data_IF_373250325024
#
_entry.id   IF_373250325024
#
_cell.length_a   1.000
_cell.length_b   1.000
_cell.length_c   1.000
_cell.angle_alpha   90.00
_cell.angle_beta   90.00
_cell.angle_gamma   90.00
#
_symmetry.space_group_name_H-M   'P 1'
#
loop_
_entity.id
_entity.type
_entity.pdbx_description
1 polymer ?
#
# COMPACT_ATOMS: atom_id res chain seq x y z
N UNK A 1 20.83 13.47 12.93
CA UNK A 1 20.89 12.47 13.74
C UNK A 1 19.54 12.60 14.50
N UNK A 2 18.92 10.88 13.78
CA UNK A 2 17.48 10.84 13.91
C UNK A 2 17.92 9.48 14.86
N UNK A 3 17.36 9.35 16.02
CA UNK A 3 17.64 8.06 16.41
C UNK A 3 16.67 7.08 17.08
N UNK A 4 16.62 5.86 16.39
CA UNK A 4 16.14 4.35 17.30
C UNK A 4 14.96 4.63 16.60
N UNK A 5 14.48 4.05 15.67
CA UNK A 5 12.83 3.44 15.62
C UNK A 5 13.30 1.59 14.81
N UNK A 6 14.12 1.38 14.49
CA UNK A 6 14.72 0.06 14.53
C UNK A 6 14.59 -0.77 15.80
N UNK A 7 13.78 -1.73 15.66
CA UNK A 7 13.65 -3.39 16.67
C UNK A 7 12.56 -3.99 16.78
N UNK A 8 11.29 -3.35 16.42
CA UNK A 8 10.31 -3.76 16.84
C UNK A 8 8.86 -3.77 16.00
N UNK A 9 9.35 -3.86 14.37
CA UNK A 9 8.61 -4.79 13.66
C UNK A 9 8.79 -5.72 12.91
N UNK A 10 8.51 -7.10 13.83
CA UNK A 10 8.85 -8.36 13.43
C UNK A 10 8.44 -8.68 12.17
N UNK A 11 9.60 -9.12 11.41
CA UNK A 11 9.93 -9.47 9.99
C UNK A 11 8.86 -10.55 9.65
N UNK A 12 7.40 -10.50 9.49
CA UNK A 12 6.48 -10.51 8.69
C UNK A 12 6.58 -11.22 7.60
N UNK A 13 7.54 -12.07 6.99
CA UNK A 13 6.91 -13.15 6.19
C UNK A 13 6.77 -12.51 4.92
N UNK A 14 7.37 -11.97 4.01
CA UNK A 14 7.12 -12.17 2.53
C UNK A 14 6.54 -13.45 2.00
N UNK A 15 5.99 -14.72 2.61
CA UNK A 15 5.32 -15.35 2.21
C UNK A 15 4.30 -15.01 1.74
N UNK A 16 3.61 -14.48 0.30
CA UNK A 16 2.47 -14.67 -0.42
C UNK A 16 0.95 -14.87 0.31
N UNK A 17 1.01 -14.01 1.40
CA UNK A 17 -0.07 -13.70 1.73
C UNK A 17 -0.35 -12.00 1.50
N UNK A 18 -1.00 -11.83 0.83
CA UNK A 18 -1.51 -10.04 0.38
C UNK A 18 -1.54 -8.70 2.07
N UNK A 19 -1.50 -8.01 1.75
CA UNK A 19 -1.73 -7.01 2.60
C UNK A 19 -3.08 -7.37 3.71
N UNK A 20 -2.35 -7.11 5.54
CA UNK A 20 -3.62 -8.10 6.15
C UNK A 20 -4.97 -6.96 6.01
N UNK A 21 -6.11 -7.16 6.36
CA UNK A 21 -7.18 -6.52 6.58
C UNK A 21 -7.01 -5.15 7.17
N UNK A 22 -6.40 -5.05 7.85
CA UNK A 22 -6.05 -3.28 8.74
C UNK A 22 -5.20 -2.98 8.05
N UNK A 23 -3.97 -3.65 6.87
CA UNK A 23 -3.39 -2.82 6.25
C UNK A 23 -3.65 -2.22 5.16
N UNK A 24 -5.25 -3.40 4.39
CA UNK A 24 -6.23 -2.67 3.15
C UNK A 24 -6.56 -1.24 3.52
N UNK A 25 -7.46 -1.61 4.80
CA UNK A 25 -8.10 0.37 4.94
C UNK A 25 -7.01 0.94 5.22
N UNK A 26 -5.76 0.44 5.73
CA UNK A 26 -4.76 2.02 5.87
C UNK A 26 -4.08 2.51 4.44
N UNK A 27 -4.52 1.11 3.39
CA UNK A 27 -3.74 1.42 2.15
C UNK A 27 -4.91 2.37 1.65
N UNK A 28 -6.12 1.55 1.58
CA UNK A 28 -7.69 2.84 0.95
C UNK A 28 -7.38 3.90 1.68
N UNK A 29 -7.50 4.11 2.64
CA UNK A 29 -7.42 5.73 3.22
C UNK A 29 -6.47 6.62 3.56
N UNK A 30 -5.09 6.38 3.04
CA UNK A 30 -3.91 6.66 2.69
C UNK A 30 -4.46 7.29 0.70
N UNK A 31 -4.88 6.26 0.29
CA UNK A 31 -4.39 6.96 -1.28
C UNK A 31 -5.84 7.48 -1.49
N UNK A 32 -6.71 7.92 -0.57
CA UNK A 32 -8.37 8.60 -1.02
C UNK A 32 -7.80 10.16 0.16
N UNK A 33 -7.28 9.98 0.71
CA UNK A 33 -6.43 11.21 1.10
C UNK A 33 -5.30 11.83 0.21
N UNK A 34 -5.18 11.07 -1.20
CA UNK A 34 -4.54 11.83 -3.19
C UNK A 34 -2.74 11.15 -2.53
N UNK A 35 -2.71 9.79 -1.57
CA UNK A 35 -1.14 9.08 -1.65
C UNK A 35 -1.20 8.65 -3.14
N UNK A 36 0.05 8.75 -3.41
CA UNK A 36 0.02 7.99 -4.66
C UNK A 36 0.77 6.10 -4.40
N UNK A 37 0.46 5.48 -4.93
CA UNK A 37 0.36 4.16 -4.70
C UNK A 37 1.73 3.57 -4.06
N UNK A 38 2.85 4.60 -4.49
CA UNK A 38 4.51 4.28 -4.47
C UNK A 38 4.49 5.26 -2.86
N UNK A 39 3.88 5.52 -2.65
CA UNK A 39 4.01 6.00 -1.39
C UNK A 39 3.11 5.42 -0.21
N UNK A 40 2.37 4.78 -0.39
CA UNK A 40 1.50 4.10 0.22
C UNK A 40 2.20 2.92 0.33
N UNK A 41 2.97 2.13 -0.71
CA UNK A 41 3.58 0.73 -0.89
C UNK A 41 4.90 1.09 0.35
N UNK A 42 5.87 2.14 0.16
CA UNK A 42 6.51 2.50 0.70
C UNK A 42 6.35 2.65 2.87
N UNK A 43 5.29 3.46 2.74
CA UNK A 43 4.52 3.55 4.70
C UNK A 43 3.98 2.28 5.06
N UNK A 44 4.02 1.41 4.09
CA UNK A 44 3.12 -0.17 4.53
C UNK A 44 4.13 -1.17 4.44
N UNK A 45 5.22 -0.78 3.70
CA UNK A 45 6.89 -1.77 3.34
C UNK A 45 6.10 -2.71 2.37
N UNK A 46 5.40 -2.06 1.40
CA UNK A 46 4.91 -3.42 0.36
C UNK A 46 4.89 -2.56 -0.86
N UNK A 47 5.10 -3.58 -2.03
CA UNK A 47 5.06 -3.23 -3.22
C UNK A 47 3.92 -2.57 -3.76
N UNK A 48 4.03 -1.58 -4.19
CA UNK A 48 3.28 -0.33 -5.11
C UNK A 48 1.96 -1.28 -5.88
N UNK A 49 2.65 -2.41 -6.52
CA UNK A 49 1.86 -3.45 -7.74
C UNK A 49 0.93 -4.55 -6.50
N UNK A 50 1.24 -4.61 -4.56
CA UNK A 50 0.49 -5.41 -4.04
C UNK A 50 -0.72 -4.43 -3.40
N UNK A 51 -0.25 -2.48 -3.51
CA UNK A 51 -1.34 -1.70 -3.69
C UNK A 51 -2.44 -1.65 -4.40
N UNK A 52 -1.76 -1.89 -5.71
CA UNK A 52 -2.91 -1.77 -6.89
C UNK A 52 -3.83 -2.40 -6.91
N UNK A 53 -3.32 -4.04 -6.85
CA UNK A 53 -4.10 -5.22 -6.91
C UNK A 53 -4.94 -5.38 -5.96
N UNK A 54 -4.85 -4.54 -4.25
CA UNK A 54 -5.54 -4.89 -3.47
C UNK A 54 -7.19 -3.58 -3.66
N UNK A 55 -6.50 -2.50 -3.91
CA UNK A 55 -7.50 -1.44 -4.91
C UNK A 55 -8.20 -2.18 -5.26
N UNK A 56 -8.05 -2.60 -6.49
CA UNK A 56 -8.76 -3.06 -7.68
C UNK A 56 -9.54 -4.56 -6.95
N UNK A 57 -9.00 -5.14 -6.15
CA UNK A 57 -9.86 -6.15 -5.37
C UNK A 57 -10.97 -5.57 -4.82
N UNK A 58 -10.75 -4.53 -4.22
CA UNK A 58 -12.01 -3.70 -3.25
C UNK A 58 -12.21 -2.92 -4.43
N UNK A 59 -12.68 -2.81 -5.81
CA UNK A 59 -13.24 -2.07 -6.62
C UNK A 59 -12.90 -0.34 -6.66
N UNK A 60 -11.92 -0.13 -5.47
CA UNK A 60 -11.37 1.23 -6.12
C UNK A 60 -10.82 1.23 -7.51
N UNK A 61 -11.64 2.64 -8.20
CA UNK A 61 -10.52 2.73 -9.36
C UNK A 61 -9.46 3.38 -8.90
N UNK A 62 -8.50 3.20 -9.83
CA UNK A 62 -6.76 3.27 -9.29
C UNK A 62 -6.93 4.28 -10.55
N UNK A 63 -6.18 5.77 -10.57
CA UNK A 63 -5.61 6.66 -11.39
C UNK A 63 -4.16 5.61 -11.72
N UNK A 64 -4.22 5.48 -13.03
CA UNK A 64 -2.61 5.13 -13.25
C UNK A 64 -2.18 6.29 -13.12
N UNK A 65 -0.74 5.87 -13.03
CA UNK A 65 0.61 6.98 -12.72
C UNK A 65 0.29 8.09 -14.13
N UNK A 66 -0.27 8.40 -14.78
CA UNK A 66 -0.31 9.41 -16.14
C UNK A 66 -2.52 9.81 -16.16
N UNK A 67 -3.15 9.07 -15.28
CA UNK A 67 -4.39 9.61 -15.07
C UNK A 67 -5.52 8.97 -15.90
N UNK A 68 -4.73 7.62 -16.55
CA UNK A 68 -5.87 6.96 -17.49
C UNK A 68 -6.92 6.00 -16.64
N UNK A 69 -8.32 6.08 -17.06
CA UNK A 69 -8.89 4.79 -16.59
C UNK A 69 -8.38 3.78 -17.69
N UNK A 70 -7.94 2.88 -16.76
CA UNK A 70 -7.60 1.38 -17.46
C UNK A 70 -8.89 0.73 -17.63
N UNK A 71 -9.30 0.73 -18.78
CA UNK A 71 -10.55 -0.08 -19.36
C UNK A 71 -9.93 -1.72 -18.74
#
# INVERSE_FOLDING_TARGET
>A
MKPQVEALKRRQTMRRRGLSPDQVDIAIHLYTLGWSLARVGSHLDVNHATVLATLRRRGIPTRDSQGRARV
#
